data_IF_686067022412
#
_entry.id   IF_686067022412
#
_cell.length_a   1.000
_cell.length_b   1.000
_cell.length_c   1.000
_cell.angle_alpha   90.00
_cell.angle_beta   90.00
_cell.angle_gamma   90.00
#
_symmetry.space_group_name_H-M   'P 1'
#
loop_
_entity.id
_entity.type
_entity.pdbx_description
1 polymer ?
#
# COMPACT_ATOMS: atom_id res chain seq x y z
N UNK A 1 -31.31 -15.33 -12.58
CA UNK A 1 -29.59 -14.69 -12.51
C UNK A 1 -29.75 -14.05 -11.20
N UNK A 2 -29.06 -14.46 -10.60
CA UNK A 2 -28.13 -14.24 -9.20
C UNK A 2 -27.30 -13.12 -9.25
N UNK A 3 -27.73 -12.36 -7.82
CA UNK A 3 -27.02 -10.94 -7.63
C UNK A 3 -25.92 -10.71 -7.69
N UNK A 4 -25.15 -11.69 -7.81
CA UNK A 4 -23.62 -12.34 -8.29
C UNK A 4 -23.37 -11.66 -9.91
N UNK A 5 -24.06 -12.40 -10.44
CA UNK A 5 -23.95 -11.73 -12.11
C UNK A 5 -24.18 -10.71 -12.23
N UNK A 6 -25.21 -10.27 -11.66
CA UNK A 6 -25.25 -8.58 -11.40
C UNK A 6 -24.26 -7.71 -11.23
N UNK A 7 -23.63 -8.31 -9.85
CA UNK A 7 -22.52 -7.28 -9.13
C UNK A 7 -20.75 -7.36 -10.78
N UNK A 8 -20.71 -8.64 -11.01
CA UNK A 8 -19.63 -8.77 -11.89
C UNK A 8 -20.16 -8.13 -13.36
N UNK A 9 -20.66 -8.42 -13.72
CA UNK A 9 -21.43 -6.94 -15.27
C UNK A 9 -21.50 -6.08 -14.77
N UNK A 10 -21.82 -5.35 -13.71
CA UNK A 10 -21.75 -4.02 -13.15
C UNK A 10 -19.97 -3.51 -12.98
N UNK A 11 -19.53 -4.26 -12.86
CA UNK A 11 -18.03 -4.25 -12.21
C UNK A 11 -16.73 -3.76 -13.29
N UNK A 12 -17.22 -4.96 -14.22
CA UNK A 12 -16.64 -4.83 -15.74
C UNK A 12 -17.04 -3.60 -16.60
N UNK A 13 -18.39 -3.56 -16.19
CA UNK A 13 -18.61 -2.02 -17.12
C UNK A 13 -17.75 -0.70 -16.92
N UNK A 14 -17.33 -0.94 -14.97
CA UNK A 14 -17.09 0.46 -14.68
C UNK A 14 -15.26 0.16 -14.95
N UNK A 15 -15.00 -1.25 -15.28
CA UNK A 15 -13.25 -1.06 -15.36
C UNK A 15 -13.03 -0.61 -16.92
N UNK A 16 -13.72 -1.17 -17.88
CA UNK A 16 -13.97 -0.67 -19.26
C UNK A 16 -14.68 0.93 -19.18
N UNK A 17 -15.05 1.78 -18.44
CA UNK A 17 -15.44 3.13 -18.35
C UNK A 17 -14.58 3.75 -17.76
N UNK A 18 -13.42 3.49 -17.11
CA UNK A 18 -12.27 4.20 -16.57
C UNK A 18 -11.28 4.14 -17.57
N UNK A 19 -11.02 2.48 -18.35
CA UNK A 19 -9.66 2.41 -19.31
C UNK A 19 -10.24 3.43 -20.60
N UNK A 20 -11.67 3.58 -20.83
CA UNK A 20 -12.38 4.11 -22.19
C UNK A 20 -12.03 6.24 -21.77
N UNK A 21 -11.47 6.09 -20.05
CA UNK A 21 -11.81 7.39 -20.08
C UNK A 21 -10.12 7.45 -19.87
N UNK A 22 -9.28 7.04 -19.49
CA UNK A 22 -8.11 6.81 -19.71
C UNK A 22 -7.49 6.75 -20.81
N UNK A 23 -7.56 6.04 -21.70
CA UNK A 23 -7.44 6.01 -23.36
C UNK A 23 -7.61 7.54 -23.61
N UNK A 24 -9.18 8.54 -23.41
CA UNK A 24 -9.19 9.28 -23.90
C UNK A 24 -8.10 10.33 -23.65
N UNK A 25 -7.81 10.41 -22.29
CA UNK A 25 -6.96 11.38 -21.76
C UNK A 25 -5.36 11.02 -22.20
N UNK A 26 -4.79 10.54 -22.46
CA UNK A 26 -3.81 9.62 -22.94
C UNK A 26 -3.23 9.54 -24.60
N UNK A 27 -4.86 10.18 -25.04
CA UNK A 27 -4.69 10.04 -26.63
C UNK A 27 -3.89 10.34 -27.49
N UNK A 28 -3.29 11.41 -27.11
CA UNK A 28 -1.87 12.34 -27.35
C UNK A 28 -0.52 11.75 -27.00
N UNK A 29 -0.26 10.82 -26.19
CA UNK A 29 0.32 10.02 -26.16
C UNK A 29 0.57 8.34 -26.78
N UNK A 30 1.86 8.23 -26.95
CA UNK A 30 2.19 7.07 -28.32
C UNK A 30 1.64 5.96 -27.49
N UNK A 31 0.46 5.77 -26.97
CA UNK A 31 0.19 4.28 -26.15
C UNK A 31 -1.16 3.74 -26.57
N UNK A 32 -1.41 2.59 -27.25
CA UNK A 32 -2.32 1.61 -28.24
C UNK A 32 -2.50 0.79 -26.43
N UNK A 33 -3.92 0.69 -26.70
CA UNK A 33 -5.47 0.27 -25.87
C UNK A 33 -6.29 -1.00 -26.41
N UNK A 34 -5.81 -2.06 -26.18
CA UNK A 34 -6.56 -3.15 -26.49
C UNK A 34 -7.31 -4.08 -25.82
N UNK A 35 -8.19 -4.94 -26.44
CA UNK A 35 -8.82 -5.69 -25.41
C UNK A 35 -9.44 -7.27 -26.10
N UNK A 36 -8.63 -7.80 -25.22
CA UNK A 36 -8.05 -9.65 -25.95
C UNK A 36 -9.62 -10.11 -25.14
N UNK A 37 -10.59 -10.80 -25.82
CA UNK A 37 -11.37 -12.06 -25.32
C UNK A 37 -10.29 -13.69 -24.90
N UNK A 38 -10.23 -13.50 -23.71
CA UNK A 38 -9.13 -14.87 -23.41
C UNK A 38 -9.68 -15.73 -23.46
N UNK A 39 -11.03 -16.30 -23.77
CA UNK A 39 -11.58 -17.56 -24.10
C UNK A 39 -12.05 -18.03 -25.70
N UNK A 40 -12.15 -16.92 -26.73
CA UNK A 40 -11.89 -16.73 -28.35
C UNK A 40 -10.15 -16.47 -28.69
N UNK A 41 -9.50 -15.54 -27.71
CA UNK A 41 -7.97 -15.87 -28.85
C UNK A 41 -7.36 -16.48 -27.21
N UNK A 42 -7.66 -17.18 -26.82
CA UNK A 42 -7.02 -18.46 -26.01
C UNK A 42 -5.46 -18.78 -26.26
N UNK A 43 -4.93 -18.73 -27.23
CA UNK A 43 -3.79 -18.69 -27.98
C UNK A 43 -2.84 -17.73 -27.96
N UNK A 44 -2.93 -16.73 -28.27
CA UNK A 44 -2.64 -14.99 -28.01
C UNK A 44 -2.81 -14.98 -26.76
N UNK A 45 -3.78 -14.82 -25.92
CA UNK A 45 -3.43 -14.83 -24.26
C UNK A 45 -2.07 -15.71 -23.68
N UNK A 46 -2.32 -16.81 -24.05
CA UNK A 46 -1.00 -17.82 -23.37
C UNK A 46 -0.09 -17.12 -24.23
N UNK A 47 0.30 -17.00 -25.22
CA UNK A 47 1.69 -16.61 -25.82
C UNK A 47 2.36 -14.97 -25.02
N UNK A 48 0.92 -14.34 -24.87
CA UNK A 48 1.53 -12.78 -24.38
C UNK A 48 1.78 -13.02 -22.55
N UNK A 49 1.84 -14.22 -22.22
CA UNK A 49 1.46 -14.68 -20.52
C UNK A 49 0.40 -14.19 -19.77
N UNK A 50 -0.74 -14.05 -20.44
CA UNK A 50 -2.05 -13.60 -19.75
C UNK A 50 -2.60 -14.38 -19.06
N UNK A 51 -2.34 -14.38 -17.56
CA UNK A 51 -3.16 -15.71 -17.16
C UNK A 51 -4.21 -15.26 -16.24
N UNK A 52 -4.32 -14.41 -15.78
CA UNK A 52 -6.05 -14.04 -15.35
C UNK A 52 -6.85 -13.11 -16.12
N UNK A 53 -8.05 -13.84 -16.09
CA UNK A 53 -9.16 -13.28 -16.90
C UNK A 53 -9.84 -11.98 -16.02
N UNK A 54 -9.70 -10.29 -16.67
CA UNK A 54 -9.90 -9.64 -15.60
C UNK A 54 -8.97 -8.37 -15.38
N UNK A 55 -7.56 -8.98 -15.81
CA UNK A 55 -6.36 -8.66 -15.72
C UNK A 55 -5.60 -7.55 -16.47
N UNK A 56 -5.15 -6.49 -15.98
CA UNK A 56 -4.69 -5.31 -17.04
C UNK A 56 -3.32 -5.08 -17.10
N UNK A 57 -2.76 -5.94 -18.56
CA UNK A 57 -1.67 -6.32 -18.52
C UNK A 57 -0.97 -4.89 -19.39
N UNK A 58 -0.06 -4.26 -19.29
CA UNK A 58 1.19 -3.24 -19.98
C UNK A 58 1.98 -4.66 -20.97
N UNK A 59 2.26 -3.93 -21.44
CA UNK A 59 3.21 -4.04 -22.29
C UNK A 59 4.28 -3.10 -22.99
N UNK A 60 5.47 -3.23 -22.53
CA UNK A 60 6.27 -2.24 -22.51
C UNK A 60 7.94 -3.00 -22.95
N UNK A 61 8.24 -2.72 -24.62
CA UNK A 61 8.99 -3.42 -24.94
C UNK A 61 9.02 -5.26 -25.29
N UNK A 62 10.15 -5.85 -24.34
CA UNK A 62 9.99 -7.24 -23.68
C UNK A 62 9.02 -7.86 -22.43
N UNK A 63 9.17 -6.34 -21.64
CA UNK A 63 8.36 -7.17 -20.60
C UNK A 63 6.85 -6.48 -20.61
N UNK A 64 6.26 -8.09 -19.70
CA UNK A 64 4.92 -7.95 -19.42
C UNK A 64 4.63 -7.34 -17.81
N UNK A 65 3.69 -5.72 -17.58
CA UNK A 65 3.61 -5.87 -16.59
C UNK A 65 2.22 -5.95 -16.10
N UNK A 66 1.66 -6.69 -15.62
CA UNK A 66 0.26 -6.37 -14.28
C UNK A 66 0.20 -5.27 -13.53
N UNK A 67 -1.26 -4.36 -13.83
CA UNK A 67 -1.38 -4.05 -13.37
C UNK A 67 -2.59 -4.48 -11.50
N UNK A 68 -1.59 -3.93 -10.57
CA UNK A 68 -1.90 -4.68 -9.36
C UNK A 68 -2.64 -3.41 -9.04
N UNK A 69 -2.43 -2.02 -9.29
CA UNK A 69 -3.11 -1.32 -8.56
C UNK A 69 -4.54 -0.84 -8.38
N UNK A 70 -5.06 -0.25 -7.30
CA UNK A 70 -6.56 0.49 -7.52
C UNK A 70 -6.86 0.90 -8.96
N UNK A 71 -8.11 0.26 -9.48
CA UNK A 71 -8.47 0.50 -10.68
C UNK A 71 -9.53 1.37 -10.88
N UNK A 72 -8.97 2.59 -10.95
CA UNK A 72 -8.92 3.94 -11.29
C UNK A 72 -8.34 4.95 -12.06
N UNK A 73 -9.42 5.74 -12.99
CA UNK A 73 -8.64 6.57 -14.13
C UNK A 73 -7.29 7.01 -13.82
N UNK A 74 -7.56 8.25 -13.02
CA UNK A 74 -6.46 8.84 -12.45
C UNK A 74 -5.08 7.94 -12.00
N UNK A 75 -5.28 6.66 -10.88
CA UNK A 75 -4.20 6.06 -10.70
C UNK A 75 -3.58 5.25 -11.85
N UNK A 76 -4.05 5.01 -12.71
CA UNK A 76 -3.98 4.42 -14.09
C UNK A 76 -3.35 5.49 -14.95
N UNK A 77 -3.84 6.62 -15.18
CA UNK A 77 -3.37 7.87 -16.02
C UNK A 77 -2.26 7.97 -15.41
N UNK A 78 -1.43 8.17 -13.98
CA UNK A 78 -0.28 8.20 -13.34
C UNK A 78 0.59 7.24 -13.55
N UNK A 79 -0.03 6.45 -13.46
CA UNK A 79 0.77 4.92 -13.31
C UNK A 79 1.76 4.63 -14.69
N UNK A 80 0.40 5.10 -15.80
CA UNK A 80 0.86 4.89 -17.40
C UNK A 80 2.07 6.31 -17.81
N UNK A 81 1.98 7.35 -17.21
CA UNK A 81 2.72 8.47 -17.62
C UNK A 81 4.32 7.87 -17.01
N UNK A 82 4.00 7.63 -15.70
CA UNK A 82 5.21 7.44 -14.92
C UNK A 82 5.73 6.01 -16.27
N UNK A 83 5.43 5.10 -16.29
CA UNK A 83 5.87 3.94 -17.38
C UNK A 83 6.49 3.89 -18.38
N UNK A 84 5.95 5.63 -19.18
CA UNK A 84 6.52 5.86 -20.54
C UNK A 84 7.46 6.89 -20.59
N UNK A 85 7.86 7.44 -19.20
CA UNK A 85 9.12 8.47 -19.17
C UNK A 85 10.36 6.99 -19.01
N UNK A 86 11.52 7.87 -19.10
CA UNK A 86 12.69 7.65 -19.00
C UNK A 86 13.12 6.57 -18.00
N UNK A 87 13.60 5.72 -17.75
CA UNK A 87 14.06 5.10 -16.57
C UNK A 87 14.90 5.58 -15.33
N UNK A 88 15.58 6.27 -15.99
CA UNK A 88 16.46 7.10 -15.13
C UNK A 88 16.35 8.70 -15.19
N UNK A 89 16.21 9.32 -14.40
CA UNK A 89 15.95 10.75 -14.44
C UNK A 89 17.42 11.26 -14.07
N UNK A 90 18.28 12.12 -14.77
CA UNK A 90 19.23 12.57 -15.07
C UNK A 90 19.14 14.40 -14.02
N UNK A 91 20.07 14.15 -13.30
CA UNK A 91 20.46 15.12 -12.25
C UNK A 91 21.33 16.26 -12.51
N UNK A 92 21.75 17.50 -12.83
CA UNK A 92 22.78 17.76 -12.98
C UNK A 92 22.56 19.39 -12.09
N UNK A 93 21.78 20.07 -11.07
CA UNK A 93 21.67 21.27 -10.69
C UNK A 93 21.62 20.72 -9.09
N UNK A 94 21.74 22.24 -8.52
CA UNK A 94 21.34 21.89 -7.26
C UNK A 94 19.73 21.94 -6.75
N UNK A 95 18.78 22.70 -7.68
CA UNK A 95 17.94 22.71 -7.85
C UNK A 95 17.10 21.13 -7.84
N UNK A 96 17.77 20.13 -9.02
CA UNK A 96 17.66 18.83 -9.08
C UNK A 96 17.78 17.93 -8.35
N UNK A 97 18.54 18.68 -7.09
CA UNK A 97 19.21 17.19 -6.22
C UNK A 97 18.06 17.65 -5.10
N UNK A 98 17.88 19.12 -4.82
CA UNK A 98 16.76 19.48 -3.80
C UNK A 98 15.54 18.49 -3.84
N UNK A 99 15.01 18.92 -4.91
CA UNK A 99 14.09 17.96 -5.89
C UNK A 99 14.20 16.41 -5.02
N UNK A 100 14.90 16.07 -5.71
CA UNK A 100 15.91 14.20 -5.24
C UNK A 100 15.50 14.49 -3.41
N UNK A 101 16.24 15.14 -3.07
CA UNK A 101 16.45 14.91 -1.24
C UNK A 101 14.95 15.27 -1.15
N UNK A 102 14.11 15.76 -1.35
CA UNK A 102 12.71 16.01 -1.14
C UNK A 102 11.81 14.59 -1.32
N UNK A 103 12.34 13.80 -1.94
CA UNK A 103 11.64 12.28 -2.37
C UNK A 103 11.83 11.43 -0.93
N UNK A 104 11.14 11.40 -0.16
CA UNK A 104 10.92 10.82 1.21
C UNK A 104 10.44 9.32 1.43
N UNK A 105 9.32 9.05 0.37
CA UNK A 105 8.22 8.12 0.57
C UNK A 105 8.21 6.61 -0.29
N UNK A 106 9.71 7.55 -1.14
CA UNK A 106 9.75 6.13 -2.03
C UNK A 106 11.32 5.72 -2.09
N UNK A 107 11.21 4.10 -2.36
CA UNK A 107 12.71 3.80 -2.23
C UNK A 107 13.40 4.19 -3.73
N UNK A 108 14.48 5.12 -3.61
CA UNK A 108 15.34 5.66 -4.59
C UNK A 108 16.66 5.39 -4.89
N UNK A 109 17.29 5.53 -6.03
CA UNK A 109 18.83 5.24 -5.80
C UNK A 109 19.33 5.92 -6.54
N UNK A 110 20.32 6.51 -6.91
CA UNK A 110 21.54 7.80 -7.03
C UNK A 110 22.97 6.97 -7.94
N UNK A 111 22.93 7.04 -8.95
CA UNK A 111 24.39 7.16 -9.64
C UNK A 111 24.89 8.03 -10.08
N UNK A 112 26.97 7.71 -9.94
CA UNK A 112 27.05 8.61 -10.26
C UNK A 112 28.35 7.92 -11.29
N UNK A 113 28.39 8.40 -12.94
CA UNK A 113 28.56 7.90 -14.05
C UNK A 113 29.66 9.04 -14.97
N UNK A 114 30.70 8.23 -16.23
CA UNK A 114 31.07 9.39 -16.55
C UNK A 114 30.57 10.34 -17.70
N UNK A 115 29.07 9.28 -18.10
CA UNK A 115 28.51 10.09 -19.47
C UNK A 115 27.48 8.45 -19.97
N UNK A 116 26.45 9.06 -20.91
CA UNK A 116 25.35 8.05 -20.96
C UNK A 116 26.23 7.26 -21.73
N UNK A 117 26.95 7.51 -22.38
CA UNK A 117 28.31 6.41 -23.15
C UNK A 117 28.79 5.52 -22.12
N UNK A 118 28.66 5.01 -21.12
CA UNK A 118 29.56 4.48 -20.29
C UNK A 118 28.45 3.10 -20.05
N UNK A 119 29.33 2.02 -19.87
CA UNK A 119 28.90 0.47 -20.02
C UNK A 119 28.34 0.67 -18.64
N UNK A 120 28.84 1.23 -17.69
CA UNK A 120 28.17 1.23 -16.19
C UNK A 120 26.31 2.24 -16.08
N UNK A 121 26.71 2.95 -16.71
CA UNK A 121 25.25 3.59 -16.77
C UNK A 121 24.71 2.58 -17.28
N UNK A 122 24.69 2.35 -18.58
CA UNK A 122 23.75 1.03 -19.44
C UNK A 122 23.14 0.32 -18.93
N UNK A 123 24.17 -0.27 -17.77
CA UNK A 123 23.70 -1.37 -16.77
C UNK A 123 22.72 -0.77 -15.57
N UNK A 124 22.82 0.40 -15.06
CA UNK A 124 22.08 0.54 -14.42
C UNK A 124 20.61 1.23 -14.96
N UNK A 125 20.56 1.64 -16.04
CA UNK A 125 19.67 2.22 -16.73
C UNK A 125 18.68 0.88 -17.43
N UNK A 126 19.54 -0.06 -17.49
CA UNK A 126 18.65 -1.69 -18.11
C UNK A 126 18.02 -1.94 -16.58
N UNK A 127 18.95 -2.18 -14.98
CA UNK A 127 18.22 -2.13 -14.37
C UNK A 127 17.13 -1.31 -13.74
N UNK A 128 17.04 -0.27 -14.14
CA UNK A 128 15.99 0.53 -13.90
C UNK A 128 14.47 0.36 -14.60
N UNK A 129 14.98 -0.05 -15.79
CA UNK A 129 13.35 -0.89 -16.26
C UNK A 129 12.97 -1.95 -15.67
N UNK A 130 13.29 -2.98 -14.95
CA UNK A 130 12.79 -3.89 -14.03
C UNK A 130 11.72 -3.21 -12.85
N UNK A 131 12.18 -1.99 -12.40
CA UNK A 131 11.25 -1.70 -11.39
C UNK A 131 10.47 -0.31 -11.66
N UNK A 132 10.46 0.15 -13.13
CA UNK A 132 9.77 0.79 -13.46
C UNK A 132 8.37 0.37 -13.26
N UNK A 133 7.55 1.17 -12.72
CA UNK A 133 7.49 2.57 -11.99
C UNK A 133 7.57 2.78 -10.87
N UNK A 134 7.92 1.42 -10.55
CA UNK A 134 7.66 1.85 -8.58
C UNK A 134 9.30 2.22 -8.09
N UNK A 135 10.29 1.76 -8.56
CA UNK A 135 11.44 2.55 -8.17
C UNK A 135 12.07 3.78 -8.71
N UNK A 136 12.59 4.72 -8.02
CA UNK A 136 12.67 5.80 -9.01
C UNK A 136 14.63 5.78 -8.61
N UNK A 137 14.25 6.02 -10.22
CA UNK A 137 16.48 5.93 -10.79
C UNK A 137 16.66 7.19 -10.95
N UNK A 138 17.97 7.41 -10.25
CA UNK A 138 18.65 9.13 -10.65
C UNK A 138 19.90 8.79 -10.80
N UNK A 139 20.52 9.57 -11.94
CA UNK A 139 22.03 9.55 -12.38
C UNK A 139 22.63 10.77 -12.37
N UNK A 140 23.58 10.98 -11.82
CA UNK A 140 24.25 12.33 -12.47
C UNK A 140 25.79 11.81 -13.18
N UNK A 141 25.96 13.16 -14.06
CA UNK A 141 27.52 13.16 -14.86
C UNK A 141 28.20 14.16 -14.15
N UNK A 142 27.57 15.04 -13.79
CA UNK A 142 28.48 16.81 -12.87
C UNK A 142 29.16 16.46 -11.19
N UNK A 143 30.11 16.41 -11.43
CA UNK A 143 30.96 16.27 -10.38
C UNK A 143 31.13 17.38 -8.87
N UNK A 144 30.03 18.01 -9.30
CA UNK A 144 29.43 19.03 -8.36
C UNK A 144 28.64 18.52 -7.34
N UNK A 145 27.48 17.97 -8.12
CA UNK A 145 26.20 17.18 -8.08
C UNK A 145 27.03 15.83 -7.09
N UNK A 146 27.92 14.90 -7.87
CA UNK A 146 28.20 14.32 -6.87
C UNK A 146 28.93 14.45 -5.74
N UNK A 147 29.77 15.22 -5.69
CA UNK A 147 30.56 15.72 -4.06
C UNK A 147 29.50 15.86 -3.06
N UNK A 148 28.46 16.81 -3.73
CA UNK A 148 26.92 16.81 -2.98
C UNK A 148 26.84 16.03 -2.40
N UNK A 149 26.56 15.03 -3.08
CA UNK A 149 25.56 13.52 -2.70
C UNK A 149 26.95 12.66 -2.27
N UNK A 150 28.40 13.09 -2.01
CA UNK A 150 29.22 12.20 -1.49
C UNK A 150 29.72 10.63 -2.36
N UNK A 151 28.93 11.01 -3.92
CA UNK A 151 28.92 9.84 -4.40
C UNK A 151 30.64 9.59 -5.60
N UNK A 152 30.83 8.63 -5.76
CA UNK A 152 32.17 8.11 -6.08
C UNK A 152 31.82 7.78 -7.33
N UNK A 153 32.79 7.59 -8.34
CA UNK A 153 32.34 7.66 -9.65
C UNK A 153 32.18 5.80 -10.21
N UNK A 154 30.96 5.61 -10.45
CA UNK A 154 30.48 4.48 -10.98
C UNK A 154 29.94 3.91 -9.19
N UNK A 155 29.61 4.24 -8.36
CA UNK A 155 29.03 4.03 -7.03
C UNK A 155 27.45 4.50 -7.13
N UNK A 156 26.70 2.91 -6.47
CA UNK A 156 25.78 4.20 -6.78
C UNK A 156 25.11 3.71 -5.31
N UNK A 157 24.15 4.49 -5.23
CA UNK A 157 23.55 4.64 -3.44
C UNK A 157 21.80 4.33 -3.71
N UNK A 158 21.57 3.41 -2.21
CA UNK A 158 20.32 2.79 -2.43
C UNK A 158 19.90 3.64 -1.27
N UNK A 159 18.63 4.64 -1.39
CA UNK A 159 17.98 5.06 -0.19
C UNK A 159 16.40 4.38 0.05
N UNK A 160 16.65 4.02 1.25
CA UNK A 160 15.40 3.13 1.68
C UNK A 160 14.26 4.95 2.03
N UNK A 161 12.79 4.24 2.01
CA UNK A 161 11.78 5.35 2.27
C UNK A 161 12.24 5.83 3.82
N UNK A 162 12.08 6.87 3.97
CA UNK A 162 12.34 7.72 5.18
C UNK A 162 13.73 7.61 5.98
N UNK A 163 14.43 7.50 5.08
CA UNK A 163 16.11 7.27 5.68
C UNK A 163 17.02 8.44 4.71
N UNK A 164 18.07 9.08 5.78
CA UNK A 164 18.56 10.06 5.07
C UNK A 164 19.92 9.84 4.64
N UNK A 165 20.63 8.59 5.14
CA UNK A 165 21.98 8.32 5.06
C UNK A 165 21.33 6.52 3.53
N UNK A 166 22.22 6.85 2.84
CA UNK A 166 21.91 5.61 1.95
C UNK A 166 22.56 4.18 2.26
N UNK A 167 22.77 3.27 1.74
CA UNK A 167 23.07 2.19 1.46
C UNK A 167 24.18 1.84 0.26
N UNK A 168 25.26 2.01 0.47
CA UNK A 168 26.18 2.32 -0.60
C UNK A 168 26.21 0.83 -0.98
N UNK A 169 25.60 0.79 -2.38
CA UNK A 169 25.76 -1.12 -3.15
C UNK A 169 26.90 -1.39 -3.08
N UNK A 170 27.54 -2.88 -2.86
CA UNK A 170 29.15 -3.46 -2.90
C UNK A 170 29.57 -3.85 -3.65
N UNK A 171 30.59 -3.18 -4.00
CA UNK A 171 31.76 -4.07 -5.14
C UNK A 171 31.12 -3.27 -6.32
N UNK A 172 31.54 -1.97 -6.82
CA UNK A 172 31.36 -1.42 -7.87
C UNK A 172 32.75 -1.71 -8.86
N UNK A 173 32.57 -1.62 -9.96
CA UNK A 173 31.30 -1.40 -11.16
C UNK A 173 30.71 -3.14 -10.72
N UNK A 174 28.78 -2.53 -10.82
CA UNK A 174 27.98 -3.13 -10.93
C UNK A 174 27.68 -3.63 -12.49
N UNK A 175 27.41 -4.92 -12.51
CA UNK A 175 26.18 -5.63 -13.51
C UNK A 175 24.64 -5.42 -13.43
N UNK A 176 24.02 -4.84 -14.49
CA UNK A 176 22.80 -4.72 -14.42
C UNK A 176 22.24 -6.34 -13.13
N UNK A 177 22.32 -7.39 -13.76
CA UNK A 177 21.82 -8.24 -12.64
C UNK A 177 22.07 -8.27 -11.04
N UNK A 178 23.47 -7.72 -10.63
CA UNK A 178 24.08 -6.93 -9.57
C UNK A 178 22.97 -6.05 -8.60
N UNK A 179 22.72 -5.06 -9.58
CA UNK A 179 21.89 -3.95 -9.05
C UNK A 179 20.34 -4.89 -9.00
N UNK A 180 19.90 -5.64 -9.72
CA UNK A 180 18.42 -6.10 -9.77
C UNK A 180 18.35 -6.74 -8.54
N UNK A 181 19.09 -7.73 -8.28
CA UNK A 181 19.44 -8.81 -6.72
C UNK A 181 19.44 -7.69 -6.00
N UNK A 182 20.75 -7.17 -5.57
CA UNK A 182 20.76 -5.84 -4.52
C UNK A 182 19.29 -5.39 -4.51
N UNK A 183 18.49 -4.93 -5.03
CA UNK A 183 17.44 -4.32 -5.00
C UNK A 183 16.29 -4.47 -4.50
N UNK A 184 16.28 -5.78 -5.32
CA UNK A 184 14.99 -7.08 -4.77
C UNK A 184 15.42 -7.54 -3.54
N UNK A 185 16.76 -7.42 -2.61
CA UNK A 185 16.47 -8.14 -1.32
C UNK A 185 16.67 -6.91 -0.81
N UNK A 186 16.16 -5.64 -1.00
CA UNK A 186 16.21 -4.71 -0.31
C UNK A 186 14.67 -3.87 -0.36
N UNK A 187 13.88 -4.56 -0.92
CA UNK A 187 12.19 -3.91 -1.51
C UNK A 187 11.32 -3.74 -0.39
N UNK A 188 11.55 -4.40 0.77
CA UNK A 188 11.02 -4.12 1.97
C UNK A 188 11.27 -3.50 2.99
N UNK A 189 11.41 -2.44 3.26
CA UNK A 189 12.01 -1.55 3.85
C UNK A 189 11.07 -1.49 5.20
N UNK A 190 11.95 -0.81 6.35
CA UNK A 190 10.98 -1.12 8.15
C UNK A 190 9.90 -0.41 7.85
N UNK A 191 9.86 1.00 7.25
CA UNK A 191 8.93 2.02 6.92
C UNK A 191 8.43 2.17 5.45
N UNK A 192 7.13 1.61 4.90
CA UNK A 192 6.92 2.35 3.85
C UNK A 192 5.18 2.49 3.50
N UNK A 193 5.05 3.47 2.62
CA UNK A 193 3.72 4.12 2.47
C UNK A 193 2.98 2.99 1.71
N UNK A 194 1.43 2.76 1.56
CA UNK A 194 0.94 2.08 1.15
C UNK A 194 0.47 2.88 -0.27
N UNK A 195 0.34 2.65 -1.33
CA UNK A 195 0.31 3.35 -2.61
C UNK A 195 -0.93 2.79 -3.25
N UNK A 196 -1.81 3.67 -3.70
CA UNK A 196 -2.86 3.32 -4.72
C UNK A 196 -2.34 2.59 -5.86
N UNK A 197 -1.22 2.97 -6.54
CA UNK A 197 -0.61 2.19 -7.49
C UNK A 197 -0.01 0.85 -7.42
N UNK A 198 0.34 0.79 -6.52
CA UNK A 198 1.18 -1.06 -5.55
C UNK A 198 0.43 -1.73 -4.62
N UNK A 199 -0.66 -1.30 -4.11
CA UNK A 199 -1.35 -1.57 -2.62
C UNK A 199 -1.43 -3.07 -2.82
N UNK A 200 -2.13 -4.26 -3.48
CA UNK A 200 -2.06 -4.97 -3.83
C UNK A 200 -0.82 -6.51 -3.86
N UNK A 201 0.45 -5.50 -4.11
CA UNK A 201 1.35 -6.28 -4.20
C UNK A 201 1.66 -5.54 -3.28
N UNK A 202 1.99 -4.63 -2.36
CA UNK A 202 2.76 -4.29 -0.95
C UNK A 202 1.72 -5.02 -0.26
N UNK A 203 0.11 -5.34 -0.23
CA UNK A 203 -0.50 -6.18 0.64
C UNK A 203 0.06 -7.66 0.53
N UNK A 204 0.40 -8.47 -0.54
CA UNK A 204 0.53 -9.71 -0.53
C UNK A 204 1.99 -9.87 0.10
N UNK A 205 3.00 -8.85 -0.02
CA UNK A 205 4.44 -8.80 0.62
C UNK A 205 4.00 -8.86 1.76
N UNK A 206 3.52 -9.69 2.95
CA UNK A 206 3.24 -9.91 4.49
C UNK A 206 4.58 -10.49 4.91
N UNK A 207 5.01 -10.33 6.04
CA UNK A 207 5.77 -11.45 7.04
C UNK A 207 4.95 -12.40 7.91
N UNK A 208 5.51 -13.50 7.67
CA UNK A 208 4.39 -14.02 8.92
C UNK A 208 2.51 -14.28 8.81
N UNK A 209 2.34 -13.90 7.81
CA UNK A 209 1.06 -14.02 7.83
C UNK A 209 0.66 -12.19 8.11
N UNK A 210 0.92 -11.59 8.44
CA UNK A 210 0.71 -10.33 9.01
C UNK A 210 1.48 -9.24 8.83
N UNK A 211 0.31 -8.24 9.27
CA UNK A 211 1.02 -6.52 8.78
C UNK A 211 1.06 -6.14 9.74
N UNK A 212 2.28 -5.10 10.10
CA UNK A 212 2.16 -3.69 10.84
C UNK A 212 1.40 -2.77 10.21
N UNK A 213 0.16 -2.43 11.02
CA UNK A 213 -0.19 -1.19 9.69
C UNK A 213 -0.50 0.28 10.86
N UNK A 214 0.36 1.35 10.07
CA UNK A 214 -0.53 2.32 10.76
C UNK A 214 -1.17 3.38 9.53
N UNK A 215 -2.34 3.90 10.37
CA UNK A 215 -3.01 5.21 9.52
C UNK A 215 -2.51 6.29 10.20
N UNK A 216 -2.44 7.18 9.14
CA UNK A 216 -1.82 8.62 9.22
C UNK A 216 -2.19 9.49 8.78
N UNK A 217 -2.90 10.48 8.85
CA UNK A 217 -3.31 11.53 8.14
C UNK A 217 -2.26 12.61 7.67
N UNK A 218 -1.17 12.41 6.29
CA UNK A 218 -0.56 13.52 6.44
C UNK A 218 -0.81 15.14 6.79
N UNK A 219 -1.74 14.94 6.06
CA UNK A 219 -2.38 17.03 6.08
C UNK A 219 -3.20 17.44 7.82
N UNK A 220 -3.31 16.13 8.46
CA UNK A 220 -3.81 16.35 10.33
C UNK A 220 -2.39 16.77 10.74
N UNK A 221 -2.90 17.57 11.80
CA UNK A 221 -1.34 18.12 12.40
C UNK A 221 -0.74 16.98 13.32
N UNK A 222 -1.80 15.92 13.83
CA UNK A 222 -1.81 14.71 14.98
C UNK A 222 -1.09 13.81 13.77
N UNK A 223 -1.88 13.29 13.16
CA UNK A 223 -1.34 12.30 11.77
C UNK A 223 0.02 12.78 11.23
N UNK A 224 0.55 13.96 11.30
CA UNK A 224 2.04 14.46 10.56
C UNK A 224 2.72 14.21 11.91
N UNK A 225 2.43 14.45 12.91
CA UNK A 225 3.62 14.04 14.62
C UNK A 225 3.46 12.82 14.96
N UNK A 226 2.47 12.01 13.97
CA UNK A 226 2.42 10.60 14.06
C UNK A 226 3.30 9.71 13.28
N UNK A 227 3.48 10.54 12.17
CA UNK A 227 4.15 10.31 11.18
C UNK A 227 5.43 10.25 11.45
N UNK A 228 5.83 11.49 12.43
CA UNK A 228 6.94 11.64 12.55
C UNK A 228 7.73 10.48 13.97
N UNK A 229 7.49 10.14 14.55
CA UNK A 229 7.24 9.17 15.47
C UNK A 229 7.07 8.01 14.78
N UNK A 230 7.05 7.27 13.97
CA UNK A 230 6.99 6.13 12.88
C UNK A 230 8.10 6.19 12.31
N UNK A 231 8.83 7.22 11.65
CA UNK A 231 10.01 7.50 10.81
C UNK A 231 11.30 7.27 11.45
N UNK A 232 11.13 7.84 13.36
CA UNK A 232 11.86 7.46 14.20
C UNK A 232 12.66 6.19 14.43
N UNK A 233 11.10 5.21 14.77
CA UNK A 233 11.25 4.19 14.83
C UNK A 233 11.93 3.09 14.13
N UNK A 234 11.67 3.62 12.47
CA UNK A 234 11.72 2.69 11.45
C UNK A 234 13.96 3.10 11.40
N UNK A 235 14.31 4.34 11.76
CA UNK A 235 15.65 4.82 11.55
C UNK A 235 16.55 4.04 12.66
N UNK A 236 15.84 3.98 13.77
CA UNK A 236 16.30 2.80 14.76
C UNK A 236 16.18 1.66 14.92
N UNK A 237 15.61 1.44 14.24
CA UNK A 237 15.33 -0.31 13.90
C UNK A 237 15.81 -0.93 12.27
N UNK A 238 16.67 0.04 11.91
CA UNK A 238 16.87 -0.46 9.89
C UNK A 238 17.57 -1.86 10.55
N UNK A 239 18.07 -2.37 10.92
CA UNK A 239 18.58 -3.44 11.28
C UNK A 239 18.19 -4.73 11.65
N UNK A 240 16.54 -4.80 11.99
CA UNK A 240 16.01 -5.90 11.95
C UNK A 240 14.80 -6.27 10.33
N UNK A 241 15.30 -7.26 9.95
CA UNK A 241 14.85 -7.82 8.84
C UNK A 241 13.24 -8.36 9.28
N UNK A 242 12.74 -8.44 10.82
CA UNK A 242 11.40 -8.71 10.85
C UNK A 242 10.54 -7.79 10.92
N UNK A 243 11.26 -6.27 10.67
CA UNK A 243 10.02 -5.21 10.75
C UNK A 243 9.75 -4.63 9.77
N UNK A 244 8.91 -4.43 9.65
CA UNK A 244 8.20 -3.64 8.25
C UNK A 244 6.77 -3.09 8.18
N UNK A 245 6.50 -1.80 8.73
CA UNK A 245 5.73 -1.04 9.21
C UNK A 245 4.92 -0.59 7.53
N UNK A 246 4.14 -0.69 7.57
CA UNK A 246 2.65 -0.47 6.47
C UNK A 246 2.28 0.76 6.99
N UNK A 247 2.57 2.01 6.57
CA UNK A 247 1.60 3.36 6.67
C UNK A 247 0.99 3.48 5.44
N UNK A 248 -0.75 4.19 6.19
CA UNK A 248 -1.85 4.48 4.97
C UNK A 248 -1.91 5.51 5.71
N UNK A 249 -1.97 6.87 4.46
CA UNK A 249 -2.44 8.02 4.17
C UNK A 249 -3.88 7.34 3.97
N UNK A 250 -4.65 7.85 5.03
CA UNK A 250 -6.74 7.86 4.43
C UNK A 250 -6.69 8.86 3.24
N UNK A 251 -6.00 10.11 2.76
CA UNK A 251 -6.74 10.92 2.03
C UNK A 251 -6.20 10.50 0.86
N UNK A 252 -5.15 8.89 0.18
CA UNK A 252 -4.90 8.47 -0.85
C UNK A 252 -6.35 7.40 -0.71
N UNK A 253 -6.84 6.98 -0.18
CA UNK A 253 -8.12 6.49 0.10
C UNK A 253 -9.12 6.19 0.28
N UNK A 254 -10.21 7.54 -0.32
CA UNK A 254 -10.90 7.79 0.54
C UNK A 254 -12.07 6.57 0.27
N UNK A 255 -12.40 6.16 -0.62
CA UNK A 255 -13.30 5.22 -0.79
C UNK A 255 -13.18 3.91 -0.30
N UNK A 256 -11.83 3.85 0.39
CA UNK A 256 -11.40 2.29 1.54
C UNK A 256 -12.08 2.67 2.89
N UNK A 257 -11.82 3.86 3.59
CA UNK A 257 -11.67 4.81 5.05
C UNK A 257 -13.07 3.75 5.56
N UNK A 258 -14.25 4.29 5.27
CA UNK A 258 -15.41 3.65 5.86
C UNK A 258 -15.33 2.51 5.65
N UNK A 259 -14.74 1.43 4.80
CA UNK A 259 -14.81 0.12 5.04
C UNK A 259 -13.44 -0.53 6.16
N UNK A 260 -12.71 -0.02 6.49
CA UNK A 260 -11.95 -0.27 7.22
C UNK A 260 -11.96 0.22 8.62
N UNK A 261 -12.78 1.35 8.79
CA UNK A 261 -13.09 1.59 9.95
C UNK A 261 -14.16 0.88 10.65
N UNK A 262 -14.87 0.24 9.51
CA UNK A 262 -15.75 -0.97 9.73
C UNK A 262 -15.36 -2.41 10.49
N UNK A 263 -13.91 -2.59 9.08
CA UNK A 263 -13.53 -4.20 9.53
C UNK A 263 -12.78 -3.96 10.83
N UNK A 264 -11.92 -2.94 11.13
CA UNK A 264 -11.01 -2.87 12.18
C UNK A 264 -11.42 -2.05 13.21
N UNK A 265 -12.82 -1.90 13.23
CA UNK A 265 -13.20 -1.00 14.39
C UNK A 265 -12.66 -0.46 15.18
N UNK A 266 -11.90 0.94 14.42
CA UNK A 266 -11.39 1.86 14.77
C UNK A 266 -11.80 3.09 14.14
N UNK A 267 -11.20 4.60 14.54
CA UNK A 267 -11.83 5.60 14.07
C UNK A 267 -10.22 5.86 13.18
N UNK A 268 -10.62 6.57 11.88
CA UNK A 268 -9.40 7.32 11.51
C UNK A 268 -9.55 8.63 11.08
N UNK A 269 -10.21 9.33 11.79
CA UNK A 269 -9.98 10.52 12.44
C UNK A 269 -8.75 11.17 13.26
N UNK A 270 -7.89 10.09 13.75
CA UNK A 270 -7.73 10.15 14.47
C UNK A 270 -6.09 9.51 13.95
N UNK A 271 -4.41 9.41 14.57
CA UNK A 271 -3.77 8.31 14.22
C UNK A 271 -4.14 6.84 15.22
N UNK A 272 -3.62 5.78 14.12
CA UNK A 272 -4.27 4.24 14.51
C UNK A 272 -2.44 3.33 14.23
N UNK A 273 -2.19 2.49 15.40
CA UNK A 273 -1.24 1.58 14.72
C UNK A 273 -1.66 0.03 15.28
N UNK A 274 -1.98 -0.79 14.76
CA UNK A 274 -2.11 -2.38 14.36
C UNK A 274 -1.46 -3.28 14.04
N UNK A 275 -1.50 -4.73 14.14
CA UNK A 275 -1.02 -5.51 13.94
C UNK A 275 -2.66 -6.25 12.84
N UNK A 276 -2.57 -6.79 11.41
CA UNK A 276 -3.52 -7.40 10.85
C UNK A 276 -3.11 -8.76 10.64
N UNK A 277 -4.27 -9.70 10.36
CA UNK A 277 -3.88 -10.92 9.66
C UNK A 277 -4.00 -10.47 8.69
N UNK A 278 -3.52 -11.31 7.47
CA UNK A 278 -3.77 -11.23 6.43
C UNK A 278 -4.91 -11.69 5.18
N UNK A 279 -5.59 -13.31 6.07
CA UNK A 279 -6.04 -14.15 6.32
C UNK A 279 -7.59 -13.51 6.15
N UNK A 280 -7.89 -13.58 7.37
CA UNK A 280 -9.50 -12.80 7.48
C UNK A 280 -9.55 -12.05 8.25
N UNK A 281 -8.61 -10.98 8.17
CA UNK A 281 -8.46 -9.41 8.52
C UNK A 281 -8.66 -9.07 10.22
N UNK A 282 -8.50 -10.42 11.13
CA UNK A 282 -8.08 -10.26 12.67
C UNK A 282 -6.99 -9.11 12.60
N UNK A 283 -8.09 -8.27 13.62
CA UNK A 283 -6.41 -7.50 14.10
C UNK A 283 -6.56 -7.12 15.35
N UNK A 284 -5.53 -6.50 15.59
CA UNK A 284 -5.39 -5.72 17.04
C UNK A 284 -4.63 -4.33 17.11
N UNK A 285 -4.95 -3.61 17.78
CA UNK A 285 -4.61 -2.51 17.97
C UNK A 285 -4.38 -1.69 19.03
N UNK A 286 -3.34 -0.68 18.67
CA UNK A 286 -2.45 -0.12 20.19
C UNK A 286 -3.53 0.48 20.49
N UNK A 287 -3.61 0.75 21.89
CA UNK A 287 -4.69 1.74 22.66
C UNK A 287 -4.11 3.40 22.87
N UNK A 288 -4.52 4.08 22.26
CA UNK A 288 -3.99 5.40 22.21
C UNK A 288 -5.17 6.34 22.35
N UNK A 289 -4.59 7.28 24.28
CA UNK A 289 -5.32 7.68 24.93
C UNK A 289 -6.22 8.98 23.54
N UNK A 290 -7.72 9.14 24.00
CA UNK A 290 -8.19 10.70 23.63
C UNK A 290 -7.55 12.05 23.59
N UNK A 291 -6.92 11.94 25.22
CA UNK A 291 -6.32 12.98 25.94
C UNK A 291 -5.24 13.69 24.84
N UNK A 292 -4.88 13.73 23.82
CA UNK A 292 -4.25 14.48 22.79
C UNK A 292 -2.66 14.13 22.61
N UNK A 293 -2.47 13.01 23.77
CA UNK A 293 -1.04 12.63 24.15
C UNK A 293 -0.42 11.57 22.42
N UNK A 294 -0.11 11.23 22.05
CA UNK A 294 0.36 10.57 21.06
C UNK A 294 1.48 9.62 21.46
N UNK A 295 1.56 8.22 21.45
CA UNK A 295 2.68 7.41 22.29
C UNK A 295 4.06 8.14 21.56
N UNK A 296 4.68 8.01 22.34
CA UNK A 296 6.64 8.27 22.15
C UNK A 296 7.40 7.46 21.66
N UNK A 297 7.86 7.70 21.07
CA UNK A 297 8.50 6.64 20.10
C UNK A 297 9.53 5.37 20.89
N UNK A 298 9.56 5.56 22.46
CA UNK A 298 9.91 4.61 23.33
C UNK A 298 8.55 3.68 23.09
N UNK A 299 7.65 4.08 23.76
CA UNK A 299 6.00 3.36 23.88
C UNK A 299 6.10 2.58 22.45
N UNK A 300 5.88 3.22 21.51
CA UNK A 300 5.86 2.65 20.09
C UNK A 300 6.55 1.49 19.62
N UNK A 301 8.00 1.66 19.96
CA UNK A 301 9.18 0.28 20.15
C UNK A 301 8.53 -1.02 20.80
N UNK A 302 8.33 -0.42 22.00
CA UNK A 302 7.88 -1.55 22.89
C UNK A 302 6.24 -2.22 22.77
N UNK A 303 5.71 -1.93 22.06
CA UNK A 303 4.18 -2.52 21.13
C UNK A 303 4.91 -3.08 20.28
N UNK A 304 5.58 -2.53 19.05
CA UNK A 304 6.11 -3.23 18.01
C UNK A 304 7.05 -4.47 18.52
N UNK A 305 7.83 -4.83 19.55
CA UNK A 305 8.51 -5.51 20.02
C UNK A 305 7.52 -6.90 20.73
N UNK A 306 6.43 -6.07 21.53
CA UNK A 306 5.50 -6.92 21.53
C UNK A 306 4.87 -7.69 20.60
N UNK A 307 4.63 -6.95 19.56
CA UNK A 307 4.06 -7.89 18.13
C UNK A 307 4.80 -8.84 17.39
N UNK A 308 6.23 -8.62 17.77
CA UNK A 308 7.00 -9.38 16.87
C UNK A 308 7.65 -10.50 17.92
N UNK A 309 7.72 -10.15 19.07
CA UNK A 309 8.03 -11.78 19.80
C UNK A 309 6.44 -12.66 19.76
N UNK A 310 5.10 -12.25 19.36
CA UNK A 310 4.12 -12.64 19.56
C UNK A 310 3.24 -11.88 20.83
N UNK A 311 3.53 -11.64 21.45
CA UNK A 311 3.01 -11.25 22.88
C UNK A 311 1.75 -10.29 22.79
N UNK A 312 1.35 -9.89 21.45
CA UNK A 312 0.60 -9.28 20.78
C UNK A 312 0.32 -9.89 19.47
N UNK A 313 -0.93 -10.76 19.84
CA UNK A 313 -1.50 -11.71 18.38
C UNK A 313 -2.66 -11.38 18.26
N UNK A 314 -3.05 -11.72 16.81
CA UNK A 314 -4.41 -12.01 16.67
C UNK A 314 -5.32 -13.17 16.60
N UNK A 315 -4.58 -14.11 17.37
CA UNK A 315 -5.47 -15.26 17.73
C UNK A 315 -5.77 -15.49 19.08
N UNK A 316 -5.71 -14.23 20.27
CA UNK A 316 -5.96 -14.37 21.72
C UNK A 316 -7.29 -13.65 21.74
N UNK A 317 -8.12 -13.05 20.72
CA UNK A 317 -9.65 -12.50 21.32
C UNK A 317 -10.55 -13.39 21.54
N UNK A 318 -10.32 -15.02 21.62
CA UNK A 318 -11.71 -15.87 21.59
C UNK A 318 -12.53 -16.22 22.85
N UNK A 319 -11.86 -15.51 23.78
CA UNK A 319 -11.39 -16.46 25.38
C UNK A 319 -12.62 -15.40 26.58
N UNK A 320 -12.86 -13.93 26.27
CA UNK A 320 -13.33 -13.21 26.93
C UNK A 320 -14.35 -12.40 26.96
N UNK A 321 -15.77 -14.02 26.06
CA UNK A 321 -16.70 -13.48 26.67
C UNK A 321 -17.57 -14.57 26.68
N UNK A 322 -17.41 -14.93 28.44
CA UNK A 322 -18.28 -15.59 29.12
C UNK A 322 -19.24 -14.79 29.21
N UNK A 323 -20.34 -14.87 29.10
CA UNK A 323 -21.35 -14.22 29.59
C UNK A 323 -22.03 -14.41 30.71
N UNK A 324 -21.95 -13.93 31.97
CA UNK A 324 -22.52 -13.89 33.41
C UNK A 324 -23.89 -13.76 33.16
N UNK A 325 -24.55 -15.12 32.54
CA UNK A 325 -25.82 -15.61 33.09
C UNK A 325 -25.97 -15.34 34.33
N UNK A 326 -26.39 -14.19 35.12
CA UNK A 326 -27.33 -13.77 36.14
C UNK A 326 -28.64 -14.69 36.22
N UNK A 327 -28.82 -15.62 37.06
CA UNK A 327 -30.21 -16.59 36.73
C UNK A 327 -30.33 -15.85 38.01
N UNK A 328 -31.22 -14.84 38.55
CA UNK A 328 -32.28 -14.28 39.14
C UNK A 328 -33.68 -15.01 39.62
N UNK A 329 -33.77 -16.53 39.39
CA UNK A 329 -34.95 -16.98 40.37
C UNK A 329 -35.63 -16.04 41.29
N UNK A 330 -36.39 -15.27 40.82
CA UNK A 330 -37.46 -14.97 42.18
C UNK A 330 -38.97 -15.62 41.41
N UNK A 331 -39.13 -17.16 42.32
CA UNK A 331 -40.38 -17.35 42.65
C UNK A 331 -41.30 -16.05 43.49
N UNK A 332 -42.47 -15.69 43.18
CA UNK A 332 -43.50 -15.51 44.01
C UNK A 332 -44.80 -15.32 43.20
N UNK A 333 -45.16 -16.48 43.79
CA UNK A 333 -47.43 -17.00 43.55
C UNK A 333 -48.18 -15.72 44.20
N UNK A 334 -49.01 -15.64 43.44
CA UNK A 334 -50.45 -15.46 44.24
C UNK A 334 -51.31 -14.75 43.26
N UNK A 335 -52.06 -15.92 42.52
CA UNK A 335 -53.81 -16.12 42.95
C UNK A 335 -54.54 -14.92 42.56
N UNK A 336 -55.60 -15.28 42.07
CA UNK A 336 -57.08 -14.79 41.87
C UNK A 336 -57.49 -13.84 41.08
N UNK A 337 -58.41 -14.80 40.02
CA UNK A 337 -59.13 -14.79 39.91
C UNK A 337 -60.45 -13.62 39.39
N UNK A 338 -61.63 -14.04 38.46
CA UNK A 338 -62.47 -13.75 38.15
C UNK A 338 -62.87 -12.53 36.87
N UNK A 339 -63.60 -13.55 35.80
CA UNK A 339 -64.96 -13.00 35.32
C UNK A 339 -65.02 -11.99 34.61
N UNK A 340 -65.85 -11.72 33.02
CA UNK A 340 -66.55 -11.49 32.63
C UNK A 340 -66.68 -10.63 31.53
N UNK A 341 -66.96 -11.47 30.31
CA UNK A 341 -68.12 -10.83 29.33
C UNK A 341 -68.03 -9.50 29.22
N UNK A 342 -68.49 -9.24 27.58
CA UNK A 342 -69.57 -9.29 26.70
C UNK A 342 -68.91 -8.41 25.26
N UNK A 343 -69.34 -9.15 24.41
CA UNK A 343 -70.33 -8.64 23.27
C UNK A 343 -70.45 -6.54 22.34
N UNK A 344 -69.84 -6.95 21.39
CA UNK A 344 -70.46 -6.16 20.62
C UNK A 344 -70.02 -5.75 19.21
N UNK A 345 -69.45 -5.97 18.49
CA UNK A 345 -70.76 -6.10 17.09
C UNK A 345 -70.58 -4.64 16.51
N UNK A 346 -70.45 -4.93 15.07
CA UNK A 346 -70.93 -3.90 14.33
C UNK A 346 -69.63 -2.57 13.24
N UNK A 347 -69.33 -3.22 12.49
CA UNK A 347 -70.11 -2.76 11.00
C UNK A 347 -69.48 -1.12 10.45
N UNK A 348 -69.06 -1.05 9.84
CA UNK A 348 -69.44 -0.81 8.67
C UNK A 348 -68.32 1.01 7.91
N UNK A 349 -68.04 0.64 7.19
CA UNK A 349 -67.80 1.53 5.85
C UNK A 349 -67.55 3.22 5.78
N UNK A 350 -66.47 3.04 4.88
CA UNK A 350 -66.57 4.21 3.24
C UNK A 350 -65.66 5.34 4.05
N UNK A 351 -64.58 6.02 3.31
CA UNK A 351 -63.77 6.55 2.09
C UNK A 351 -62.50 6.50 1.81
#
# INVERSE_FOLDING_TARGET
>A
VTKDKIILKQFQKRRIANLELVAQVLEHKDIGFVMVDAKKEAKLAKKLGFNEEGSLYILKGDRTIEFDGEFAADVLVEFLLDLIEDPVEIINSKLEVQAFERIEDHIKLIGFFKSEDSEYYKAFEEAAEHFQPYIKFFATFDKGVAKKLSLKMNEVDFYEPFMEEPIVIPDKPYTEEEIVEFVKEHQRPTLRRLRPEDMFETWEDNLNGIHIVAFAERSDPDGYEFLEILKQVARDNTDNPDLSIVWIDPDDFPLLVAYWEKTFKIDLFKPQIGVVNVTDADSVWMDIPDDDDLPTAEELEDWVEDVLSGKINTEDDDDDEEEEDDDDDDDDEDDNNSDEEDNGDSDDDDE
#
